data_IF_813301383356
#
_entry.id   IF_813301383356
#
_cell.length_a   1.000
_cell.length_b   1.000
_cell.length_c   1.000
_cell.angle_alpha   90.00
_cell.angle_beta   90.00
_cell.angle_gamma   90.00
#
_symmetry.space_group_name_H-M   'P 1'
#
loop_
_entity.id
_entity.type
_entity.pdbx_description
1 polymer ?
#
# COMPACT_ATOMS: atom_id res chain seq x y z
N UNK A 1 -19.87 -23.32 -1.62
CA UNK A 1 -21.13 -22.76 -0.86
C UNK A 1 -21.62 -21.52 -1.03
N UNK A 2 -22.63 -21.32 -0.94
CA UNK A 2 -23.63 -20.30 -1.19
C UNK A 2 -24.24 -19.87 -0.32
N UNK A 3 -24.12 -18.45 0.51
CA UNK A 3 -24.49 -18.05 1.49
C UNK A 3 -25.43 -16.60 0.64
N UNK A 4 -26.48 -16.16 1.39
CA UNK A 4 -27.27 -15.08 1.44
C UNK A 4 -27.11 -14.30 2.80
N UNK A 5 -26.61 -13.22 2.45
CA UNK A 5 -26.46 -11.72 3.57
C UNK A 5 -27.30 -10.60 3.21
N UNK A 6 -28.57 -10.24 3.64
CA UNK A 6 -29.63 -9.08 3.59
C UNK A 6 -29.53 -9.69 1.88
N UNK A 7 -29.00 -8.71 1.10
CA UNK A 7 -29.78 -8.48 -0.58
C UNK A 7 -28.50 -9.14 -1.07
N UNK A 8 -27.16 -9.18 -0.37
CA UNK A 8 -25.92 -9.65 -1.09
C UNK A 8 -26.11 -11.46 -0.92
N UNK A 9 -25.21 -11.90 -2.19
CA UNK A 9 -24.89 -13.41 -2.33
C UNK A 9 -23.31 -13.33 -2.36
N UNK A 10 -23.11 -14.70 -1.28
CA UNK A 10 -21.90 -14.47 -1.48
C UNK A 10 -21.42 -16.34 -2.14
N UNK A 11 -20.92 -16.30 -2.77
CA UNK A 11 -20.23 -17.72 -3.18
C UNK A 11 -18.73 -17.84 -2.41
N UNK A 12 -18.50 -18.88 -1.44
CA UNK A 12 -17.37 -19.54 -1.29
C UNK A 12 -16.77 -20.49 -1.68
N UNK A 13 -15.75 -20.29 -1.96
CA UNK A 13 -14.63 -20.86 -2.99
C UNK A 13 -13.95 -21.96 -1.71
N UNK A 14 -13.94 -23.14 -1.72
CA UNK A 14 -13.31 -23.68 -1.03
C UNK A 14 -12.19 -25.18 -1.34
N UNK A 15 -11.87 -25.04 -2.69
CA UNK A 15 -11.24 -26.29 -3.50
C UNK A 15 -10.29 -25.44 -4.37
N UNK A 16 -9.39 -25.94 -4.54
CA UNK A 16 -8.05 -25.18 -5.01
C UNK A 16 -8.14 -24.78 -6.71
N UNK A 17 -8.97 -25.90 -7.46
CA UNK A 17 -9.39 -26.21 -9.08
C UNK A 17 -10.03 -25.10 -8.91
N UNK A 18 -11.17 -25.07 -8.62
CA UNK A 18 -13.14 -23.98 -8.66
C UNK A 18 -12.06 -22.49 -8.38
N UNK A 19 -10.96 -22.48 -7.78
CA UNK A 19 -10.17 -21.47 -7.41
C UNK A 19 -9.06 -20.52 -8.33
N UNK A 20 -8.43 -21.52 -9.25
CA UNK A 20 -8.04 -21.12 -9.82
C UNK A 20 -8.42 -20.79 -11.52
N UNK A 21 -9.76 -21.80 -11.47
CA UNK A 21 -11.02 -21.67 -12.66
C UNK A 21 -11.32 -20.20 -12.62
N UNK A 22 -11.66 -19.77 -11.59
CA UNK A 22 -12.16 -19.06 -11.48
C UNK A 22 -12.06 -17.29 -11.39
N UNK A 23 -10.83 -17.77 -10.98
CA UNK A 23 -9.29 -16.18 -10.08
C UNK A 23 -8.20 -16.15 -11.49
N UNK A 24 -7.84 -17.20 -11.98
CA UNK A 24 -7.21 -17.14 -12.82
C UNK A 24 -7.63 -17.20 -14.55
N UNK A 25 -7.98 -18.18 -15.00
CA UNK A 25 -8.51 -18.53 -16.44
C UNK A 25 -9.94 -17.45 -16.30
N UNK A 26 -10.51 -17.56 -15.44
CA UNK A 26 -11.49 -16.43 -15.71
C UNK A 26 -11.38 -15.42 -15.27
N UNK A 27 -10.44 -14.66 -14.84
CA UNK A 27 -10.23 -13.46 -13.97
C UNK A 27 -11.03 -12.23 -14.43
N UNK A 28 -10.70 -11.72 -15.94
CA UNK A 28 -11.34 -11.30 -16.24
C UNK A 28 -13.03 -10.56 -15.63
N UNK A 29 -14.06 -11.71 -15.70
CA UNK A 29 -15.21 -11.74 -15.51
C UNK A 29 -15.31 -11.63 -13.47
N UNK A 30 -14.14 -12.34 -12.64
CA UNK A 30 -14.42 -12.24 -11.64
C UNK A 30 -13.92 -11.34 -10.70
N UNK A 31 -12.31 -10.72 -11.35
CA UNK A 31 -11.65 -10.52 -10.21
C UNK A 31 -12.08 -9.08 -10.11
N UNK A 32 -13.27 -7.84 -10.70
CA UNK A 32 -13.72 -7.10 -10.29
C UNK A 32 -14.52 -7.72 -8.49
N UNK A 33 -14.06 -5.75 -8.10
CA UNK A 33 -14.23 -5.38 -6.55
C UNK A 33 -16.13 -4.98 -6.75
N UNK A 34 -16.38 -5.71 -6.36
CA UNK A 34 -17.94 -5.14 -5.79
C UNK A 34 -18.02 -3.39 -5.25
N UNK A 35 -18.99 -2.92 -5.79
CA UNK A 35 -19.50 -1.79 -5.22
C UNK A 35 -19.89 -1.71 -3.70
N UNK A 36 -19.14 -1.95 -2.82
CA UNK A 36 -19.68 -2.51 -1.48
C UNK A 36 -19.37 -1.32 -0.35
N UNK A 37 -20.35 -1.19 0.81
CA UNK A 37 -20.11 -0.53 1.60
C UNK A 37 -18.58 -0.48 2.25
N UNK A 38 -17.56 -1.02 2.51
CA UNK A 38 -16.38 -1.68 2.48
C UNK A 38 -15.46 -0.38 1.33
N UNK A 39 -15.71 -0.33 -0.01
CA UNK A 39 -15.30 -0.03 -1.44
C UNK A 39 -15.63 1.90 -1.09
N UNK A 40 -16.89 2.05 -0.29
CA UNK A 40 -17.20 3.44 0.07
C UNK A 40 -16.37 4.06 1.32
N UNK A 41 -16.64 2.92 2.26
CA UNK A 41 -15.38 3.40 3.56
C UNK A 41 -13.89 3.69 3.05
N UNK A 42 -13.31 2.65 2.34
CA UNK A 42 -12.07 3.01 2.08
C UNK A 42 -11.82 4.15 1.16
N UNK A 43 -12.22 4.38 0.48
CA UNK A 43 -12.48 6.07 -0.21
C UNK A 43 -12.73 7.30 0.94
N UNK A 44 -13.83 7.49 1.51
CA UNK A 44 -13.91 8.42 2.88
C UNK A 44 -12.63 8.34 3.81
N UNK A 45 -11.87 6.97 4.01
CA UNK A 45 -10.67 6.98 4.81
C UNK A 45 -9.65 7.03 4.04
N UNK A 46 -9.22 7.90 2.36
CA UNK A 46 -8.61 8.17 1.86
C UNK A 46 -7.65 7.47 1.28
N UNK A 47 -8.42 5.80 0.74
CA UNK A 47 -7.74 5.04 -0.29
C UNK A 47 -7.76 4.53 -1.02
N UNK A 48 -8.71 5.66 -1.77
CA UNK A 48 -9.20 5.71 -3.26
C UNK A 48 -8.80 5.61 -3.80
N UNK A 49 -6.95 5.61 -3.89
CA UNK A 49 -5.66 5.52 -4.56
C UNK A 49 -4.76 3.81 -4.68
N UNK A 50 -5.89 3.07 -3.62
CA UNK A 50 -5.06 2.16 -3.58
C UNK A 50 -5.71 0.90 -4.62
N UNK A 51 -4.89 0.64 -5.57
CA UNK A 51 -5.32 -0.56 -6.79
C UNK A 51 -6.29 -1.69 -6.11
N UNK A 52 -5.95 -2.09 -5.06
CA UNK A 52 -6.50 -3.45 -4.03
C UNK A 52 -8.52 -3.19 -4.04
N UNK A 53 -8.61 -1.97 -3.89
CA UNK A 53 -9.61 -1.34 -3.74
C UNK A 53 -10.58 -0.97 -5.03
N UNK A 54 -10.04 -1.26 -6.37
CA UNK A 54 -10.43 -0.48 -7.54
C UNK A 54 -11.81 -1.77 -7.79
N UNK A 55 -12.62 -1.16 -8.46
CA UNK A 55 -13.42 -2.13 -9.44
C UNK A 55 -12.38 -2.83 -10.79
N UNK A 56 -12.84 -3.74 -11.57
CA UNK A 56 -12.02 -4.16 -12.77
C UNK A 56 -12.40 -2.99 -13.60
N UNK A 57 -11.45 -2.65 -14.57
CA UNK A 57 -11.59 -1.33 -15.50
C UNK A 57 -10.15 -1.00 -15.61
N UNK A 58 -10.67 0.14 -16.58
CA UNK A 58 -9.36 1.11 -17.21
C UNK A 58 -8.46 1.43 -15.74
N UNK A 59 -8.87 2.22 -15.19
CA UNK A 59 -7.90 2.66 -14.13
C UNK A 59 -7.14 1.18 -13.37
N UNK A 60 -7.53 0.03 -12.88
CA UNK A 60 -7.22 -1.21 -12.52
C UNK A 60 -5.77 -1.51 -13.87
N UNK A 61 -6.52 -1.75 -14.95
CA UNK A 61 -5.38 -1.89 -15.91
C UNK A 61 -4.34 -1.07 -16.13
N UNK A 62 -4.32 0.18 -15.78
CA UNK A 62 -3.13 1.39 -16.06
C UNK A 62 -2.46 0.92 -14.76
N UNK A 63 -2.75 1.13 -13.59
CA UNK A 63 -1.85 0.60 -12.09
C UNK A 63 -1.40 -0.62 -12.28
N UNK A 64 -2.13 -1.56 -13.21
CA UNK A 64 -1.16 -2.96 -13.09
C UNK A 64 -0.04 -2.91 -14.26
N UNK A 65 -0.71 -1.97 -15.39
CA UNK A 65 0.44 -2.01 -16.32
C UNK A 65 1.72 -1.39 -15.53
N UNK A 66 1.63 -0.62 -14.61
CA UNK A 66 2.77 -0.10 -14.29
C UNK A 66 3.63 -0.84 -12.90
N UNK A 67 2.93 -1.13 -12.43
CA UNK A 67 3.38 -2.85 -11.26
C UNK A 67 4.04 -3.88 -12.23
N UNK A 68 3.44 -3.75 -13.31
CA UNK A 68 3.98 -5.18 -14.28
C UNK A 68 5.53 -4.71 -14.64
N UNK A 69 5.75 -3.01 -15.10
CA UNK A 69 6.35 -2.72 -15.90
C UNK A 69 7.67 -2.84 -14.95
N UNK A 70 7.70 -2.17 -13.66
CA UNK A 70 8.80 -2.23 -12.34
C UNK A 70 8.82 -3.23 -11.20
N UNK A 71 7.99 -4.07 -11.45
CA UNK A 71 8.10 -5.41 -10.32
C UNK A 71 7.70 -6.78 -11.11
N UNK A 72 8.38 -6.38 -12.39
CA UNK A 72 8.34 -7.77 -13.26
C UNK A 72 9.86 -8.56 -13.29
N UNK A 73 9.78 -9.94 -13.27
CA UNK A 73 11.30 -10.18 -12.29
C UNK A 73 12.08 -10.26 -13.33
N UNK A 74 12.30 -9.43 -14.88
CA UNK A 74 13.71 -9.09 -15.43
C UNK A 74 14.06 -7.57 -15.05
N UNK A 75 13.01 -7.05 -14.11
CA UNK A 75 13.36 -5.93 -13.59
C UNK A 75 14.06 -5.46 -12.04
N UNK A 76 13.49 -6.48 -11.77
CA UNK A 76 13.93 -6.93 -10.31
C UNK A 76 15.55 -6.77 -9.89
N UNK A 77 16.68 -7.63 -10.75
CA UNK A 77 17.89 -7.25 -10.44
C UNK A 77 18.36 -5.63 -10.72
N UNK A 78 17.83 -4.89 -11.07
CA UNK A 78 18.69 -3.15 -11.33
C UNK A 78 17.93 -2.77 -9.47
N UNK A 79 17.30 -3.59 -8.76
CA UNK A 79 17.14 -3.21 -7.31
C UNK A 79 17.85 -4.07 -6.06
N UNK A 80 18.61 -5.08 -6.79
CA UNK A 80 19.05 -5.68 -5.94
C UNK A 80 20.51 -4.93 -4.78
N UNK A 81 21.25 -3.86 -5.54
CA UNK A 81 22.29 -3.15 -4.43
C UNK A 81 21.30 -2.36 -3.57
N UNK A 82 20.20 -1.67 -3.63
CA UNK A 82 19.12 -1.42 -2.54
C UNK A 82 18.84 -2.37 -1.57
N UNK A 83 18.14 -3.16 -1.71
CA UNK A 83 17.70 -4.54 -1.05
C UNK A 83 19.31 -5.26 -0.30
N UNK A 84 19.96 -5.41 -1.21
CA UNK A 84 21.37 -6.12 -0.17
C UNK A 84 21.74 -4.72 0.67
N UNK A 85 22.09 -3.26 0.45
CA UNK A 85 21.94 -2.42 1.40
C UNK A 85 21.28 -2.18 2.52
N UNK A 86 19.96 -2.65 2.20
CA UNK A 86 19.03 -2.38 3.26
C UNK A 86 19.04 -3.90 4.37
N UNK A 87 19.86 -4.94 3.63
CA UNK A 87 19.77 -5.86 4.50
C UNK A 87 21.12 -5.94 5.43
N UNK A 88 21.54 -5.62 4.80
CA UNK A 88 23.33 -5.34 5.86
C UNK A 88 22.75 -4.03 6.59
N UNK A 89 21.97 -2.95 6.62
CA UNK A 89 21.51 -2.41 7.10
C UNK A 89 20.77 -2.85 8.82
N UNK A 90 19.65 -4.18 8.13
CA UNK A 90 19.34 -4.70 9.37
C UNK A 90 19.67 -5.64 10.03
N UNK A 91 20.82 -6.23 9.37
CA UNK A 91 22.34 -7.37 10.29
C UNK A 91 22.61 -6.54 11.73
N UNK A 92 23.08 -5.55 10.80
CA UNK A 92 23.78 -4.42 11.91
C UNK A 92 23.33 -3.96 13.20
N UNK A 93 21.76 -3.81 12.79
CA UNK A 93 20.83 -3.35 13.34
C UNK A 93 20.37 -4.55 15.07
N UNK A 94 20.48 -5.78 14.07
CA UNK A 94 20.52 -7.09 14.96
C UNK A 94 21.49 -7.10 15.94
N UNK A 95 22.88 -7.20 15.44
CA UNK A 95 24.09 -7.10 15.98
C UNK A 95 23.79 -5.90 17.57
N UNK A 96 23.80 -4.99 16.87
CA UNK A 96 23.96 -3.59 18.03
C UNK A 96 23.04 -4.02 18.80
N UNK A 97 21.53 -4.37 18.78
CA UNK A 97 20.59 -4.52 19.34
C UNK A 97 19.97 -5.86 19.95
N UNK A 98 20.44 -6.77 20.07
CA UNK A 98 20.01 -8.18 20.26
C UNK A 98 18.67 -8.50 21.01
N UNK A 99 18.24 -7.66 22.13
CA UNK A 99 17.50 -7.48 23.20
C UNK A 99 16.17 -7.09 22.39
N UNK A 100 16.23 -6.54 21.22
CA UNK A 100 14.69 -5.32 20.87
C UNK A 100 14.45 -6.00 19.64
N UNK A 101 14.53 -7.48 19.37
CA UNK A 101 14.18 -7.84 18.18
C UNK A 101 12.93 -7.71 17.38
N UNK A 102 11.90 -7.41 17.67
CA UNK A 102 10.65 -6.92 17.41
C UNK A 102 10.35 -5.54 16.68
N UNK A 103 11.56 -4.69 17.13
CA UNK A 103 11.41 -3.37 16.78
C UNK A 103 12.44 -3.07 15.75
N UNK A 104 13.48 -3.81 16.16
CA UNK A 104 14.87 -3.93 15.16
C UNK A 104 14.30 -4.50 13.50
N UNK A 105 13.26 -5.55 13.42
CA UNK A 105 12.63 -6.33 12.25
C UNK A 105 11.62 -4.66 11.88
N UNK A 106 11.04 -4.51 12.72
CA UNK A 106 9.69 -3.40 12.32
C UNK A 106 11.13 -2.44 11.26
N UNK A 107 12.06 -1.29 12.16
CA UNK A 107 12.62 -0.44 11.65
C UNK A 107 13.51 -1.11 10.69
N UNK A 108 13.83 -2.03 10.65
CA UNK A 108 14.61 -2.22 9.57
C UNK A 108 13.87 -2.75 8.02
N UNK A 109 13.07 -3.38 8.49
CA UNK A 109 12.14 -3.49 7.32
C UNK A 109 11.67 -2.00 6.85
N UNK A 110 10.87 -1.49 7.66
CA UNK A 110 10.43 0.07 7.23
C UNK A 110 11.51 1.08 6.39
N UNK A 111 12.52 0.72 7.09
CA UNK A 111 14.12 1.29 6.16
C UNK A 111 14.23 0.93 4.99
N UNK A 112 14.20 -0.49 5.02
CA UNK A 112 14.71 -1.36 3.50
C UNK A 112 13.49 -0.92 2.71
N UNK A 113 12.81 -1.18 3.09
CA UNK A 113 11.22 -0.81 1.58
C UNK A 113 11.20 0.54 1.44
N UNK A 114 11.63 1.68 2.37
CA UNK A 114 12.04 3.49 1.87
C UNK A 114 12.89 3.67 1.11
N UNK A 115 13.79 2.96 1.00
CA UNK A 115 15.07 2.62 0.60
C UNK A 115 15.06 2.28 -0.79
N UNK A 116 14.86 0.88 -0.75
CA UNK A 116 14.60 -0.01 -2.15
C UNK A 116 13.41 0.57 -3.04
N UNK A 117 12.36 0.92 -2.52
CA UNK A 117 11.35 1.61 -3.72
C UNK A 117 11.76 3.40 -3.51
N UNK A 118 11.88 3.99 -2.66
CA UNK A 118 12.14 5.67 -2.77
C UNK A 118 13.37 6.03 -3.26
N UNK A 119 14.00 5.04 -2.96
CA UNK A 119 15.42 5.64 -2.84
C UNK A 119 16.13 6.83 -1.89
N UNK A 120 15.60 6.79 -0.56
CA UNK A 120 15.46 7.63 0.23
C UNK A 120 16.48 6.97 0.90
N UNK A 121 17.86 7.74 1.92
CA UNK A 121 18.21 7.35 2.87
C UNK A 121 17.55 7.52 3.77
N UNK A 122 17.18 7.01 4.95
CA UNK A 122 16.65 6.94 6.43
C UNK A 122 17.67 6.38 7.03
N UNK A 123 18.45 7.19 7.40
CA UNK A 123 19.01 7.29 8.73
C UNK A 123 18.25 7.69 10.04
N UNK A 124 18.21 7.51 11.77
CA UNK A 124 18.03 8.16 12.60
C UNK A 124 16.72 8.57 12.56
N UNK A 125 16.30 9.50 13.17
CA UNK A 125 15.03 10.79 13.12
C UNK A 125 14.24 10.55 11.73
N UNK A 126 15.01 10.13 10.10
CA UNK A 126 14.20 10.65 9.06
C UNK A 126 13.70 9.16 9.01
N UNK A 127 13.75 7.80 9.90
CA UNK A 127 13.29 6.37 9.67
C UNK A 127 11.77 6.33 10.44
N UNK A 128 11.90 7.01 11.36
CA UNK A 128 10.91 7.62 12.59
C UNK A 128 9.38 8.14 11.88
N UNK A 129 10.09 9.17 10.90
CA UNK A 129 9.25 10.11 10.39
C UNK A 129 8.04 9.19 9.07
N UNK A 130 8.78 8.43 8.64
CA UNK A 130 7.75 7.90 7.41
C UNK A 130 7.79 6.37 7.86
N UNK A 131 8.16 5.97 9.47
CA UNK A 131 7.65 4.63 10.01
C UNK A 131 6.65 4.86 10.43
N UNK A 132 6.28 6.12 11.32
CA UNK A 132 5.15 6.65 12.06
C UNK A 132 4.43 7.53 10.79
N UNK A 133 4.19 7.34 9.72
CA UNK A 133 3.43 7.88 8.63
C UNK A 133 2.68 6.45 8.11
N UNK A 134 4.18 5.71 8.09
CA UNK A 134 3.21 4.14 7.82
C UNK A 134 2.33 3.29 8.64
N UNK A 135 2.88 3.28 10.06
CA UNK A 135 2.22 3.22 11.10
C UNK A 135 0.88 3.70 11.16
N UNK A 136 0.46 4.84 11.04
CA UNK A 136 -0.75 5.32 11.18
C UNK A 136 -1.54 5.16 10.12
N UNK A 137 -0.81 5.10 8.73
CA UNK A 137 -1.64 4.88 7.64
C UNK A 137 -2.39 3.31 7.19
N UNK A 138 -1.15 2.66 7.99
CA UNK A 138 -2.14 1.05 7.61
C UNK A 138 -2.71 0.43 8.51
N UNK A 139 -2.60 1.13 10.09
CA UNK A 139 -3.50 1.00 11.44
C UNK A 139 -5.04 1.10 10.50
N UNK A 140 -5.16 2.48 9.79
CA UNK A 140 -6.69 2.52 8.96
C UNK A 140 -7.23 1.52 8.31
N UNK A 141 -6.05 0.49 7.29
CA UNK A 141 -6.90 -0.60 6.99
C UNK A 141 -7.39 -1.88 7.81
N UNK A 142 -7.29 -1.64 9.40
CA UNK A 142 -7.94 -2.29 10.20
C UNK A 142 -9.36 -2.20 10.38
N UNK A 143 -9.94 -1.53 9.97
CA UNK A 143 -11.38 -0.55 10.10
C UNK A 143 -11.80 -1.20 8.39
N UNK A 144 -11.35 -1.47 7.65
CA UNK A 144 -12.02 -2.50 6.57
C UNK A 144 -11.79 -4.04 6.41
N UNK A 145 -10.80 -4.49 7.25
CA UNK A 145 -10.84 -5.73 7.07
C UNK A 145 -12.20 -6.20 7.88
N UNK A 146 -13.09 -7.33 7.06
CA UNK A 146 -14.32 -7.55 7.29
C UNK A 146 -14.60 -7.76 8.68
N UNK A 147 -15.65 -7.40 9.21
CA UNK A 147 -16.49 -7.73 10.41
C UNK A 147 -16.43 -7.14 11.73
N UNK A 148 -15.96 -6.05 11.33
CA UNK A 148 -15.36 -4.87 12.78
C UNK A 148 -16.41 -3.58 12.46
N UNK A 149 -16.93 -3.16 11.50
CA UNK A 149 -17.69 -2.15 11.06
C UNK A 149 -19.29 -1.93 11.06
N UNK A 150 -19.76 -1.57 11.70
CA UNK A 150 -21.42 -1.64 11.94
C UNK A 150 -21.59 -1.16 11.18
N UNK A 151 -21.06 0.04 10.06
CA UNK A 151 -21.84 -0.12 9.07
C UNK A 151 -21.82 -0.64 7.74
N UNK A 152 -20.67 -1.72 7.57
CA UNK A 152 -21.12 -3.02 6.86
C UNK A 152 -22.84 -3.37 7.02
N UNK A 153 -22.85 -3.41 8.49
CA UNK A 153 -24.35 -3.71 7.67
C UNK A 153 -25.80 -2.82 8.49
N UNK A 154 -25.20 -1.49 8.82
CA UNK A 154 -25.96 -0.24 8.67
C UNK A 154 -25.58 0.90 7.42
N UNK A 155 -25.65 0.95 6.31
CA UNK A 155 -25.06 1.59 5.21
C UNK A 155 -25.64 3.05 5.58
N UNK A 156 -27.17 3.40 6.55
CA UNK A 156 -27.73 4.74 6.97
C UNK A 156 -27.05 5.63 7.78
N UNK A 157 -26.27 4.72 8.68
CA UNK A 157 -25.19 5.41 9.51
C UNK A 157 -23.95 6.13 9.11
N UNK A 158 -23.85 6.23 7.38
CA UNK A 158 -22.71 6.77 6.76
C UNK A 158 -23.29 7.95 6.10
N UNK A 159 -24.48 8.34 6.22
CA UNK A 159 -25.07 9.57 6.05
C UNK A 159 -25.76 10.69 7.46
N UNK A 160 -25.39 10.39 8.32
CA UNK A 160 -25.63 10.81 9.88
C UNK A 160 -24.66 11.84 10.16
N UNK A 161 -25.31 13.26 10.58
CA UNK A 161 -24.11 13.91 10.66
C UNK A 161 -23.14 14.08 11.87
N UNK A 162 -21.98 14.55 11.74
CA UNK A 162 -20.47 14.37 12.51
C UNK A 162 -21.16 15.19 14.62
N UNK A 163 -22.24 15.55 14.21
CA UNK A 163 -22.87 16.23 16.04
C UNK A 163 -23.78 15.08 16.35
N UNK A 164 -24.73 14.35 15.87
CA UNK A 164 -25.33 13.17 16.79
C UNK A 164 -24.58 12.21 17.86
N UNK A 165 -25.24 11.99 19.05
CA UNK A 165 -24.14 10.90 20.23
C UNK A 165 -24.03 9.86 18.76
N UNK A 166 -22.69 9.22 19.37
CA UNK A 166 -22.42 8.37 18.88
C UNK A 166 -21.70 8.21 17.34
N UNK A 167 -21.96 9.41 16.70
CA UNK A 167 -20.61 8.97 15.78
C UNK A 167 -19.38 9.41 15.79
N UNK A 168 -18.80 9.53 16.68
CA UNK A 168 -17.80 9.44 17.14
C UNK A 168 -16.32 8.37 15.85
N UNK A 169 -17.04 8.03 15.73
CA UNK A 169 -16.50 7.06 14.69
C UNK A 169 -16.20 7.89 12.90
N UNK A 170 -17.19 8.94 13.04
CA UNK A 170 -16.98 9.77 11.59
C UNK A 170 -15.99 10.55 11.90
N UNK A 171 -15.62 11.38 13.41
CA UNK A 171 -14.51 11.98 13.52
C UNK A 171 -13.09 11.21 13.66
N UNK A 172 -13.18 10.20 13.75
CA UNK A 172 -11.69 9.22 13.40
C UNK A 172 -11.39 8.95 11.84
N UNK A 173 -12.36 9.11 10.96
CA UNK A 173 -12.10 8.69 9.61
C UNK A 173 -11.65 9.76 9.05
N UNK A 174 -11.99 11.23 9.65
CA UNK A 174 -11.00 12.23 9.26
C UNK A 174 -9.40 12.40 9.98
N UNK A 175 -9.02 11.92 10.49
CA UNK A 175 -7.78 11.79 11.49
C UNK A 175 -7.37 10.42 10.48
N UNK A 176 -8.37 9.28 10.07
CA UNK A 176 -7.58 8.14 9.22
C UNK A 176 -7.18 8.72 7.87
N UNK A 177 -7.93 9.63 7.41
CA UNK A 177 -8.38 9.75 5.40
C UNK A 177 -6.35 10.14 5.53
N UNK A 178 -6.28 11.61 6.82
CA UNK A 178 -5.06 12.51 6.95
C UNK A 178 -3.94 11.50 6.95
N UNK A 179 -3.92 10.34 7.71
CA UNK A 179 -2.62 9.36 7.65
C UNK A 179 -2.67 8.45 6.68
N UNK A 180 -3.41 7.99 6.07
CA UNK A 180 -3.61 7.91 4.40
C UNK A 180 -2.76 8.33 3.35
N UNK A 181 -3.59 9.73 3.57
CA UNK A 181 -2.94 10.48 2.73
C UNK A 181 -1.59 10.48 2.84
N UNK A 182 -1.07 11.15 4.35
CA UNK A 182 0.18 11.08 4.51
C UNK A 182 1.28 10.28 4.42
N UNK A 183 0.78 8.75 4.32
CA UNK A 183 1.30 7.20 4.29
C UNK A 183 1.75 7.19 2.44
N UNK A 184 0.93 7.63 1.79
CA UNK A 184 1.32 7.95 0.08
C UNK A 184 2.04 9.43 -0.09
N UNK A 185 1.67 10.26 0.57
CA UNK A 185 2.22 11.55 -0.07
C UNK A 185 3.57 12.16 0.35
N UNK A 186 4.06 11.34 1.52
CA UNK A 186 5.20 11.88 2.43
C UNK A 186 6.11 11.50 1.43
N UNK A 187 6.34 9.81 1.40
CA UNK A 187 7.78 9.40 0.49
C UNK A 187 7.76 9.44 -0.67
N UNK A 188 6.48 9.78 -1.75
CA UNK A 188 6.62 10.48 -2.99
C UNK A 188 6.95 11.63 -3.08
N UNK A 189 7.08 12.74 -2.45
CA UNK A 189 7.09 14.27 -2.63
C UNK A 189 8.63 14.06 -2.25
N UNK A 190 9.67 13.28 -1.29
CA UNK A 190 10.43 13.74 -0.65
C UNK A 190 11.19 12.88 -1.50
N UNK A 191 10.72 11.86 -2.26
CA UNK A 191 11.81 11.27 -3.04
C UNK A 191 11.87 11.73 -5.08
N UNK A 192 10.22 12.46 -4.98
CA UNK A 192 10.63 12.91 -6.28
C UNK A 192 11.26 14.58 -6.14
N UNK A 193 11.09 15.22 -5.17
CA UNK A 193 11.94 16.09 -5.28
C UNK A 193 13.42 15.89 -5.04
N UNK A 194 13.83 14.96 -4.60
CA UNK A 194 15.46 14.55 -4.43
C UNK A 194 15.60 13.79 -6.13
N UNK A 195 15.05 13.46 -7.00
CA UNK A 195 14.81 13.08 -7.94
C UNK A 195 15.23 14.36 -8.98
N UNK A 196 14.47 15.10 -8.90
CA UNK A 196 14.47 16.17 -10.02
C UNK A 196 15.14 16.98 -9.43
N UNK A 197 16.12 17.53 -7.81
CA UNK A 197 17.18 18.32 -8.05
C UNK A 197 18.62 17.75 -7.77
N UNK A 198 18.32 16.34 -8.36
CA UNK A 198 19.69 15.32 -8.66
C UNK A 198 20.45 15.16 -7.33
N UNK A 199 19.62 15.10 -6.46
CA UNK A 199 20.38 14.70 -4.85
C UNK A 199 19.99 13.17 -4.50
N UNK A 200 19.60 12.28 -5.69
CA UNK A 200 19.78 11.05 -5.38
C UNK A 200 20.79 9.95 -5.51
N UNK A 201 21.64 10.76 -5.25
CA UNK A 201 23.12 10.04 -5.07
C UNK A 201 23.38 9.23 -6.10
N UNK A 202 22.67 9.21 -7.32
CA UNK A 202 22.65 7.99 -8.10
C UNK A 202 22.31 7.02 -7.75
N UNK A 203 21.35 6.64 -6.82
CA UNK A 203 20.90 5.23 -5.98
C UNK A 203 19.71 5.02 -7.14
N UNK A 204 19.42 3.98 -8.00
CA UNK A 204 18.46 3.20 -8.46
C UNK A 204 17.78 3.11 -7.76
N UNK A 205 15.96 3.32 -7.96
CA UNK A 205 15.03 3.17 -6.96
C UNK A 205 13.97 2.30 -8.14
N UNK A 206 12.93 2.40 -7.68
CA UNK A 206 11.71 1.80 -8.52
C UNK A 206 10.98 3.32 -8.60
N UNK A 207 11.01 4.27 -7.68
CA UNK A 207 10.17 5.20 -7.58
C UNK A 207 11.15 6.16 -8.87
N UNK A 208 12.59 5.97 -8.46
CA UNK A 208 13.71 7.15 -9.75
C UNK A 208 13.15 6.68 -10.90
N UNK A 209 13.04 5.40 -11.41
CA UNK A 209 12.56 4.62 -12.69
C UNK A 209 11.42 5.09 -13.02
N UNK A 210 9.93 5.42 -11.72
CA UNK A 210 8.86 5.14 -12.37
C UNK A 210 8.95 6.69 -13.02
N UNK A 211 9.78 7.70 -11.99
CA UNK A 211 10.02 9.43 -12.55
C UNK A 211 10.35 9.46 -13.81
N UNK A 212 11.65 8.61 -14.47
CA UNK A 212 12.10 9.12 -15.81
C UNK A 212 10.82 8.76 -16.58
N UNK A 213 10.05 7.70 -16.52
CA UNK A 213 9.13 7.01 -17.86
C UNK A 213 8.17 8.53 -17.87
N UNK A 214 7.82 9.48 -16.85
CA UNK A 214 6.58 10.26 -17.16
C UNK A 214 7.66 11.67 -17.54
N UNK A 215 9.19 11.86 -16.90
CA UNK A 215 9.89 13.36 -17.06
C UNK A 215 9.63 13.89 -18.95
N UNK A 216 10.10 12.52 -19.53
CA UNK A 216 10.10 12.56 -21.26
C UNK A 216 9.02 13.14 -22.10
N UNK A 217 7.95 12.96 -20.77
CA UNK A 217 6.48 13.26 -22.04
C UNK A 217 6.74 14.81 -22.37
N UNK A 218 6.49 15.22 -23.17
CA UNK A 218 5.69 16.23 -24.25
C UNK A 218 4.71 16.55 -23.56
N UNK A 219 3.54 15.70 -24.22
CA UNK A 219 2.21 15.66 -23.59
C UNK A 219 1.88 15.95 -21.77
N UNK A 220 1.62 17.31 -21.22
CA UNK A 220 1.23 17.50 -19.84
C UNK A 220 0.14 16.72 -18.80
N UNK A 221 -0.90 15.99 -20.31
CA UNK A 221 -2.12 15.58 -19.12
C UNK A 221 -1.38 14.15 -19.24
N UNK A 222 -0.89 13.92 -20.29
CA UNK A 222 -0.34 12.25 -20.19
C UNK A 222 0.93 12.43 -19.01
N UNK A 223 1.98 13.18 -18.98
CA UNK A 223 2.63 12.96 -18.08
C UNK A 223 2.12 13.26 -16.78
N UNK A 224 0.87 13.53 -15.92
CA UNK A 224 0.79 14.07 -14.96
C UNK A 224 -0.27 12.83 -14.40
N UNK A 225 -0.88 11.84 -15.36
CA UNK A 225 -1.63 10.85 -15.15
C UNK A 225 -0.59 9.71 -14.77
N UNK A 226 0.50 9.78 -15.89
CA UNK A 226 1.29 8.83 -15.15
C UNK A 226 2.15 9.12 -13.95
N UNK A 227 2.30 10.55 -13.80
CA UNK A 227 3.06 10.46 -12.32
C UNK A 227 1.95 10.37 -11.14
N UNK A 228 0.67 10.12 -10.99
CA UNK A 228 -0.35 9.73 -10.53
C UNK A 228 -0.59 8.26 -10.50
N UNK A 229 -0.36 7.18 -11.52
CA UNK A 229 -0.57 5.88 -11.17
C UNK A 229 1.27 5.82 -10.45
N UNK A 230 2.39 5.84 -10.64
CA UNK A 230 3.53 5.65 -10.05
C UNK A 230 3.37 5.94 -8.50
N UNK A 231 2.70 7.51 -8.64
CA UNK A 231 2.60 7.72 -6.78
C UNK A 231 1.76 6.81 -6.16
N UNK A 232 0.59 6.45 -6.67
CA UNK A 232 -0.22 5.36 -6.04
C UNK A 232 0.48 4.16 -6.26
N UNK A 233 1.08 3.40 -7.33
CA UNK A 233 1.48 2.02 -7.41
C UNK A 233 2.78 1.68 -5.86
N UNK A 234 3.36 3.04 -6.24
CA UNK A 234 4.79 3.03 -4.81
C UNK A 234 3.90 3.04 -3.53
N UNK A 235 3.21 3.98 -2.93
CA UNK A 235 2.42 3.58 -2.10
C UNK A 235 1.60 2.54 -2.17
N UNK A 236 1.11 1.43 -3.11
CA UNK A 236 0.54 0.56 -2.83
C UNK A 236 2.08 -0.63 -2.15
N UNK A 237 2.50 -0.34 -2.92
CA UNK A 237 4.03 -1.42 -2.33
C UNK A 237 4.27 -1.01 -1.60
N UNK A 238 4.60 0.20 -1.08
CA UNK A 238 4.83 0.10 0.61
C UNK A 238 4.05 -0.48 1.79
N UNK A 239 2.39 0.28 1.64
CA UNK A 239 1.44 -0.29 2.05
C UNK A 239 1.27 -1.66 2.35
N UNK A 240 1.88 -2.45 0.88
CA UNK A 240 0.90 -4.04 0.98
C UNK A 240 2.13 -4.78 1.58
N UNK A 241 3.26 -4.39 1.62
CA UNK A 241 4.87 -5.36 1.66
C UNK A 241 5.14 -5.56 3.37
N UNK A 242 4.95 -4.26 4.27
CA UNK A 242 5.53 -4.40 5.62
C UNK A 242 4.49 -4.79 6.76
N UNK A 243 3.10 -5.10 6.19
CA UNK A 243 2.24 -5.37 7.33
C UNK A 243 2.24 -7.30 7.25
N UNK A 244 2.02 -8.10 5.95
CA UNK A 244 2.48 -9.27 6.05
C UNK A 244 3.88 -10.20 6.19
N UNK A 245 4.77 -9.14 5.93
CA UNK A 245 5.86 -9.49 6.25
C UNK A 245 6.42 -9.34 7.89
N UNK A 246 5.87 -8.44 8.30
CA UNK A 246 6.06 -8.31 9.95
C UNK A 246 5.36 -9.75 10.31
N UNK A 247 4.26 -10.08 10.07
CA UNK A 247 3.45 -11.06 10.49
C UNK A 247 3.97 -12.32 10.28
N UNK A 248 4.93 -12.36 8.71
CA UNK A 248 5.61 -14.12 8.64
C UNK A 248 6.60 -13.81 9.86
N UNK A 249 7.32 -12.70 9.73
CA UNK A 249 9.01 -12.69 10.59
C UNK A 249 8.05 -12.85 12.33
N UNK A 250 7.17 -12.56 12.82
CA UNK A 250 6.67 -12.77 14.11
C UNK A 250 6.19 -13.97 14.45
N UNK A 251 5.52 -14.70 13.32
CA UNK A 251 5.33 -16.34 13.27
C UNK A 251 6.54 -17.10 13.23
N UNK A 252 7.36 -16.81 12.92
CA UNK A 252 8.89 -17.77 12.90
C UNK A 252 9.43 -17.59 14.25
N UNK A 253 9.90 -16.89 14.86
CA UNK A 253 9.82 -16.34 15.93
C UNK A 253 9.36 -17.18 17.12
N UNK A 254 8.11 -17.72 17.00
CA UNK A 254 7.84 -18.49 17.97
C UNK A 254 7.40 -20.19 17.62
N UNK A 255 8.48 -20.65 17.32
CA UNK A 255 9.24 -21.91 16.59
C UNK A 255 10.85 -22.38 17.18
#
# INVERSE_FOLDING_TARGET
MLFRVFDQCLVIVNDAETAVDLLERRSAKYSSRPDSVLTKLSSRAGWEWNMAFFPYGWSWRQHRRVVWKHYQPDAIPKYYDAQTQAARRLLALFISAPNNLSENIRYGIGTALVTSTYGLDVGGDLSDRYLSAFETGVKSIQLFLSGTSILEFLPILSYVPHWIPGTGYLRKLVGIRRATLRLRDLPWRDARDAVLSGRADGRESVVSAMIEDYTHLKDEARSKFEEEAARNVAAVSYAGTVSPSLKLFSSTSLS
#
